data_IF_331845884732
#
_entry.id   IF_331845884732
#
_cell.length_a   1.000
_cell.length_b   1.000
_cell.length_c   1.000
_cell.angle_alpha   90.00
_cell.angle_beta   90.00
_cell.angle_gamma   90.00
#
_symmetry.space_group_name_H-M   'P 1'
#
loop_
_entity.id
_entity.type
_entity.pdbx_description
1 polymer ?
#
# COMPACT_ATOMS: atom_id res chain seq x y z
N UNK A 1 44.06 -3.08 21.33
CA UNK A 1 44.33 -2.94 19.89
C UNK A 1 43.55 -3.94 19.27
N UNK A 2 42.04 -3.15 19.37
CA UNK A 2 41.32 -2.08 18.04
C UNK A 2 41.42 -3.56 17.01
N UNK A 3 40.53 -4.02 16.75
CA UNK A 3 39.23 -3.74 15.27
C UNK A 3 37.78 -4.08 15.36
N UNK A 4 37.50 -2.42 16.06
CA UNK A 4 36.12 -1.94 15.52
C UNK A 4 36.30 -1.91 14.18
N UNK A 5 35.20 -2.08 13.43
CA UNK A 5 35.04 -1.96 12.01
C UNK A 5 33.23 -2.18 11.69
N UNK A 6 32.82 -1.28 10.78
CA UNK A 6 31.44 -0.72 11.19
C UNK A 6 30.03 -0.86 9.93
N UNK A 7 28.85 -0.09 10.50
CA UNK A 7 28.45 0.25 9.24
C UNK A 7 27.04 -0.40 8.81
N UNK A 8 25.95 -0.46 10.01
CA UNK A 8 24.87 0.04 9.89
C UNK A 8 23.42 0.99 10.30
N UNK A 9 24.76 2.25 10.29
CA UNK A 9 23.70 3.28 10.18
C UNK A 9 22.93 3.66 9.11
N UNK A 10 22.32 3.20 8.70
CA UNK A 10 20.99 3.58 7.98
C UNK A 10 20.21 4.56 8.30
N UNK A 11 21.07 6.22 8.16
CA UNK A 11 20.72 7.31 8.67
C UNK A 11 19.28 7.07 8.61
N UNK A 12 18.29 7.10 9.31
CA UNK A 12 16.80 7.23 9.52
C UNK A 12 16.76 8.87 8.78
N UNK A 13 16.24 8.92 7.59
CA UNK A 13 16.03 10.21 7.38
C UNK A 13 14.64 10.87 8.17
N UNK A 14 15.33 11.93 8.56
CA UNK A 14 13.72 12.76 9.63
C UNK A 14 12.95 12.84 9.25
N UNK A 15 12.52 12.48 7.88
CA UNK A 15 11.06 12.38 7.12
C UNK A 15 10.49 11.30 6.77
N UNK A 16 11.07 9.91 7.41
CA UNK A 16 10.85 8.56 6.88
C UNK A 16 9.76 7.76 8.51
N UNK A 17 8.85 7.95 8.30
CA UNK A 17 7.88 7.24 8.90
C UNK A 17 8.04 5.85 8.82
N UNK A 18 8.07 4.94 10.19
CA UNK A 18 8.25 3.56 10.00
C UNK A 18 7.10 3.04 10.04
N UNK A 19 7.14 1.43 10.03
CA UNK A 19 6.47 0.86 9.29
C UNK A 19 5.34 0.82 10.11
N UNK A 20 5.02 0.80 11.45
CA UNK A 20 3.90 1.18 12.38
C UNK A 20 3.17 2.41 12.13
N UNK A 21 3.50 2.81 11.79
CA UNK A 21 2.20 3.80 10.73
C UNK A 21 1.33 3.57 9.96
N UNK A 22 1.24 2.09 9.77
CA UNK A 22 0.29 1.34 9.12
C UNK A 22 -0.06 0.05 9.57
N UNK A 23 -1.41 -0.55 8.97
CA UNK A 23 -1.87 -1.47 9.83
C UNK A 23 -2.46 -2.10 8.07
N UNK A 24 -1.49 -2.90 8.05
CA UNK A 24 -1.67 -4.77 6.79
C UNK A 24 -2.96 -4.67 8.18
N UNK A 25 -3.99 -5.52 7.71
CA UNK A 25 -4.75 -6.63 8.54
C UNK A 25 -4.95 -7.89 8.36
N UNK A 26 -4.49 -8.19 6.77
CA UNK A 26 -4.11 -9.40 6.27
C UNK A 26 -2.88 -9.57 5.03
N UNK A 27 -2.04 -10.42 5.06
CA UNK A 27 -1.23 -10.82 4.04
C UNK A 27 -1.60 -10.46 2.64
N UNK A 28 -2.58 -10.85 2.00
CA UNK A 28 -3.03 -10.37 0.98
C UNK A 28 -3.77 -9.42 0.30
N UNK A 29 -4.20 -7.81 1.48
CA UNK A 29 -4.43 -6.88 1.41
C UNK A 29 -3.36 -5.97 0.36
N UNK A 30 -4.19 -5.35 -0.56
CA UNK A 30 -3.49 -4.55 -0.97
C UNK A 30 -3.31 -2.47 -0.78
N UNK A 31 -4.54 -2.97 0.30
CA UNK A 31 -4.36 -1.88 1.24
C UNK A 31 -3.87 -1.18 2.30
N UNK A 32 -3.78 -0.74 3.07
CA UNK A 32 -3.44 -0.44 5.06
C UNK A 32 -4.14 0.80 5.03
N UNK A 33 -4.17 0.53 6.45
CA UNK A 33 -4.82 1.43 7.32
C UNK A 33 -3.87 2.67 7.86
N UNK A 34 -3.96 4.04 7.75
CA UNK A 34 -3.03 5.00 8.58
C UNK A 34 -3.42 5.25 9.55
N UNK A 35 -2.36 4.74 10.67
CA UNK A 35 -2.59 4.35 12.20
C UNK A 35 -2.32 6.49 12.65
N UNK A 36 -1.62 7.03 11.76
CA UNK A 36 -1.77 8.38 12.45
C UNK A 36 -1.75 9.10 10.67
N UNK A 37 -2.24 11.03 10.97
CA UNK A 37 -2.09 11.60 10.01
C UNK A 37 -1.25 11.22 9.23
N UNK A 38 -0.97 11.14 7.57
CA UNK A 38 0.39 10.78 6.98
C UNK A 38 0.20 11.98 5.96
N UNK A 39 1.43 13.13 6.03
CA UNK A 39 1.56 13.89 5.30
C UNK A 39 2.00 13.52 3.86
N UNK A 40 1.55 14.58 2.65
CA UNK A 40 2.19 14.50 1.44
C UNK A 40 3.73 14.66 1.53
N UNK A 41 4.01 13.43 0.41
CA UNK A 41 5.65 13.11 0.51
C UNK A 41 6.48 12.16 0.96
N UNK A 42 5.49 11.97 2.66
CA UNK A 42 5.94 11.13 3.77
C UNK A 42 6.82 10.04 3.13
N UNK A 43 7.53 9.41 3.66
CA UNK A 43 8.03 8.14 3.00
C UNK A 43 8.07 6.92 4.43
N UNK A 44 7.19 5.65 4.12
CA UNK A 44 7.10 5.39 4.95
C UNK A 44 7.92 3.81 4.67
N UNK A 45 8.95 3.15 5.79
CA UNK A 45 9.34 2.22 5.51
C UNK A 45 8.46 0.86 6.03
N UNK A 46 8.82 -0.16 5.00
CA UNK A 46 7.73 -1.42 5.02
C UNK A 46 8.26 -2.30 5.74
N UNK A 47 7.89 -3.39 6.29
CA UNK A 47 8.53 -4.42 6.96
C UNK A 47 9.41 -5.62 5.90
N UNK A 48 8.28 -5.52 4.58
CA UNK A 48 8.82 -6.09 3.48
C UNK A 48 8.36 -5.27 2.41
N UNK A 49 9.37 -5.06 1.56
CA UNK A 49 8.92 -4.54 0.19
C UNK A 49 9.75 -2.65 0.13
N UNK A 50 9.41 -2.51 -1.03
CA UNK A 50 10.51 -0.74 -1.03
C UNK A 50 9.70 0.13 -0.28
N UNK A 51 10.45 1.01 0.15
CA UNK A 51 9.63 2.47 1.06
C UNK A 51 8.62 2.76 0.30
N UNK A 52 7.32 2.90 0.94
CA UNK A 52 6.38 3.89 0.28
C UNK A 52 6.09 5.50 0.33
N UNK A 53 5.91 6.08 -0.76
CA UNK A 53 5.67 8.07 -0.15
C UNK A 53 4.43 7.74 -0.76
N UNK A 54 3.93 8.48 0.14
CA UNK A 54 2.19 8.95 -0.10
C UNK A 54 2.17 9.84 -0.67
N UNK A 55 1.43 10.02 -1.70
CA UNK A 55 1.32 11.12 -2.74
C UNK A 55 0.44 12.31 -2.17
N UNK A 56 -0.44 11.87 -1.55
CA UNK A 56 -1.90 13.49 -1.07
C UNK A 56 -2.13 13.39 0.66
N UNK A 57 -2.13 14.40 1.14
CA UNK A 57 -2.45 13.83 2.75
C UNK A 57 -3.46 12.68 3.09
N UNK A 58 -3.17 12.09 3.93
CA UNK A 58 -4.12 10.80 4.38
C UNK A 58 -4.45 10.84 5.74
N UNK A 59 -5.44 11.14 6.10
CA UNK A 59 -6.13 10.90 7.59
C UNK A 59 -5.59 9.69 8.49
N UNK A 60 -5.79 9.85 9.49
CA UNK A 60 -5.69 8.46 10.17
C UNK A 60 -6.97 7.72 10.18
N UNK A 61 -7.04 6.77 10.04
CA UNK A 61 -8.15 5.79 9.66
C UNK A 61 -7.78 5.49 8.55
N UNK A 62 -7.74 6.23 6.91
CA UNK A 62 -7.83 5.93 5.67
C UNK A 62 -6.68 5.19 5.17
N UNK A 63 -7.67 4.64 4.36
CA UNK A 63 -6.73 3.75 3.47
C UNK A 63 -5.69 3.83 2.61
N UNK A 64 -4.41 3.53 2.45
CA UNK A 64 -3.44 3.43 1.36
C UNK A 64 -3.13 2.74 0.53
N UNK A 65 -3.14 2.96 -0.56
CA UNK A 65 -2.67 1.58 -1.50
C UNK A 65 -1.27 0.85 -1.28
N UNK A 66 -0.71 -0.29 -1.05
CA UNK A 66 0.20 -0.65 -0.85
C UNK A 66 1.25 -1.25 -2.29
N UNK A 67 0.21 -1.36 -3.51
CA UNK A 67 0.76 -1.68 -4.70
C UNK A 67 -0.34 -0.73 -5.68
N UNK A 68 0.19 -0.36 -6.93
CA UNK A 68 -0.99 -0.22 -7.89
C UNK A 68 -2.00 -0.84 -7.97
N UNK A 69 -3.25 -0.56 -8.27
CA UNK A 69 -4.14 -0.87 -8.77
C UNK A 69 -4.89 -0.50 -9.53
N UNK A 70 -5.42 -1.17 -10.84
CA UNK A 70 -5.21 -1.26 -12.12
C UNK A 70 -7.13 -0.21 -11.54
N UNK A 71 -7.34 0.01 -12.64
CA UNK A 71 -9.13 0.50 -12.73
C UNK A 71 -9.85 -0.78 -12.76
N UNK A 72 -11.18 -1.59 -12.46
CA UNK A 72 -11.80 -2.57 -12.26
C UNK A 72 -10.70 -3.85 -11.37
N UNK A 73 -9.86 -3.25 -10.88
CA UNK A 73 -9.17 -4.22 -10.52
C UNK A 73 -10.00 -4.30 -8.66
N UNK A 74 -9.86 -5.76 -7.60
CA UNK A 74 -10.31 -5.67 -6.71
C UNK A 74 -9.62 -4.84 -5.88
N UNK A 75 -9.97 -4.07 -4.63
CA UNK A 75 -8.76 -3.70 -3.47
C UNK A 75 -9.46 -4.10 -2.31
N UNK A 76 -8.64 -5.11 -1.47
CA UNK A 76 -8.77 -6.13 -0.90
C UNK A 76 -8.89 -5.55 0.68
N UNK A 77 -9.35 -5.89 2.12
CA UNK A 77 -8.94 -5.84 3.26
C UNK A 77 -9.60 -6.73 3.94
N UNK A 78 -8.81 -7.25 4.83
CA UNK A 78 -8.76 -8.72 5.46
C UNK A 78 -8.98 -9.82 4.71
N UNK A 79 -8.23 -9.26 3.81
CA UNK A 79 -8.71 -10.50 2.76
C UNK A 79 -9.51 -11.28 2.16
N UNK A 80 -10.42 -10.08 2.36
CA UNK A 80 -11.58 -9.93 1.45
C UNK A 80 -11.97 -8.78 0.34
N UNK A 81 -12.41 -8.58 -0.83
CA UNK A 81 -12.76 -7.89 -1.89
C UNK A 81 -13.80 -6.63 -0.79
N UNK A 82 -13.73 -5.43 -1.25
CA UNK A 82 -14.34 -4.42 -0.42
C UNK A 82 -14.84 -3.73 -1.91
N UNK A 83 -14.85 -3.81 -2.87
CA UNK A 83 -14.92 -2.97 -4.00
C UNK A 83 -13.95 -3.37 -5.30
N UNK A 84 -14.23 -2.48 -6.08
CA UNK A 84 -13.34 -2.18 -7.72
C UNK A 84 -12.76 -1.05 -7.22
N UNK A 85 -11.51 -1.21 -7.86
CA UNK A 85 -10.99 0.55 -7.79
C UNK A 85 -11.76 1.50 -9.28
N UNK A 86 -12.28 2.24 -8.96
CA UNK A 86 -13.28 3.06 -10.54
C UNK A 86 -12.43 3.97 -11.07
N UNK A 87 -10.93 4.14 -10.67
CA UNK A 87 -9.52 4.35 -11.61
C UNK A 87 -8.41 4.21 -11.15
N UNK A 88 -7.61 3.86 -11.79
CA UNK A 88 -5.59 3.22 -11.36
C UNK A 88 -5.80 4.30 -10.30
N UNK A 89 -4.97 3.28 -9.00
CA UNK A 89 -4.36 3.71 -7.97
C UNK A 89 -3.18 3.14 -7.12
N UNK A 90 -2.16 4.26 -7.99
CA UNK A 90 -0.69 4.88 -7.75
C UNK A 90 -0.45 3.86 -5.89
N UNK A 91 0.41 2.98 -5.90
CA UNK A 91 1.01 3.13 -4.43
C UNK A 91 1.29 4.42 -3.99
N UNK A 92 0.82 4.49 -2.37
CA UNK A 92 0.68 5.62 -1.65
C UNK A 92 -0.24 6.46 -1.86
N UNK A 93 -1.52 6.36 -2.72
CA UNK A 93 -2.11 7.34 -2.72
C UNK A 93 -3.56 6.57 -2.15
N UNK A 94 -4.37 7.63 -1.17
CA UNK A 94 -5.76 7.56 -0.62
C UNK A 94 -6.88 6.65 -1.36
N UNK A 95 -7.19 5.45 -0.59
CA UNK A 95 -8.29 5.07 -1.16
C UNK A 95 -9.59 5.32 -0.82
N UNK A 96 -11.13 5.55 -1.03
CA UNK A 96 -11.51 6.27 -1.02
C UNK A 96 -12.91 6.43 -1.73
N UNK A 97 -14.07 6.39 -1.59
CA UNK A 97 -15.74 6.70 -2.63
C UNK A 97 -15.05 7.30 -3.65
N UNK A 98 -13.84 8.43 -3.88
CA UNK A 98 -14.01 8.80 -5.09
C UNK A 98 -12.86 7.80 -5.89
N UNK A 99 -12.35 6.79 -5.88
CA UNK A 99 -11.48 5.67 -6.34
C UNK A 99 -12.03 4.11 -6.60
N UNK A 100 -13.11 4.40 -5.20
CA UNK A 100 -13.14 3.23 -5.01
C UNK A 100 -14.57 2.92 -5.59
N UNK A 101 -15.52 2.11 -6.12
CA UNK A 101 -16.91 1.47 -6.07
C UNK A 101 -16.65 0.32 -5.35
N UNK A 102 -17.93 0.27 -4.14
CA UNK A 102 -18.55 -0.56 -3.72
C UNK A 102 -19.15 -1.76 -4.75
N UNK A 103 -18.54 -2.92 -4.55
CA UNK A 103 -19.55 -4.03 -5.65
C UNK A 103 -20.49 -4.76 -4.92
N UNK A 104 -21.80 -3.95 -5.61
CA UNK A 104 -23.09 -4.29 -4.97
C UNK A 104 -23.19 -5.89 -5.28
N UNK A 105 -22.66 -6.54 -6.24
CA UNK A 105 -22.36 -8.15 -6.31
C UNK A 105 -20.75 -8.63 -6.47
N UNK A 106 -20.04 -8.82 -5.63
CA UNK A 106 -19.15 -9.51 -5.73
C UNK A 106 -18.48 -10.55 -6.43
N UNK A 107 -17.83 -10.50 -8.05
CA UNK A 107 -17.72 -11.63 -8.39
C UNK A 107 -17.07 -12.88 -7.63
N UNK A 108 -17.41 -13.80 -8.18
CA UNK A 108 -16.97 -15.36 -7.60
C UNK A 108 -15.13 -15.17 -7.48
N UNK A 109 -14.71 -15.45 -6.25
CA UNK A 109 -13.17 -15.02 -5.99
C UNK A 109 -12.50 -14.75 -7.49
N UNK A 110 -12.12 -14.55 -8.16
CA UNK A 110 -11.12 -13.85 -9.16
C UNK A 110 -9.63 -13.82 -8.74
N UNK A 111 -9.39 -15.23 -8.46
CA UNK A 111 -8.35 -15.79 -8.18
C UNK A 111 -6.77 -14.77 -9.30
N UNK A 112 -7.64 -14.61 -10.03
CA UNK A 112 -6.88 -14.63 -11.65
C UNK A 112 -6.18 -12.90 -11.72
N UNK A 113 -6.74 -11.84 -10.69
CA UNK A 113 -6.17 -10.33 -11.49
C UNK A 113 -5.29 -10.06 -10.84
N UNK A 114 -4.65 -10.96 -9.90
CA UNK A 114 -3.19 -10.73 -9.13
C UNK A 114 -1.94 -10.73 -9.99
N UNK A 115 -2.47 -12.40 -10.63
CA UNK A 115 -1.09 -12.71 -11.48
C UNK A 115 -1.18 -12.53 -12.53
N UNK A 116 -1.72 -11.68 -13.37
CA UNK A 116 -1.88 -11.59 -15.15
C UNK A 116 -0.65 -9.94 -14.77
N UNK A 117 -0.88 -9.01 -13.85
CA UNK A 117 0.17 -7.97 -14.01
C UNK A 117 1.00 -8.52 -14.31
N UNK A 118 1.77 -9.54 -13.52
CA UNK A 118 3.02 -9.88 -13.17
C UNK A 118 3.91 -10.76 -14.86
N UNK A 119 2.98 -10.74 -15.55
CA UNK A 119 2.98 -11.47 -16.90
C UNK A 119 3.87 -10.37 -18.10
N UNK A 120 3.24 -9.39 -18.00
CA UNK A 120 3.34 -8.03 -19.09
C UNK A 120 4.84 -7.36 -18.99
N UNK A 121 5.22 -6.81 -17.82
CA UNK A 121 6.70 -6.37 -17.34
C UNK A 121 7.88 -7.21 -17.33
N UNK A 122 7.58 -8.02 -18.41
CA UNK A 122 9.07 -8.99 -18.56
C UNK A 122 9.31 -9.21 -20.11
N UNK A 123 8.88 -8.22 -21.05
CA UNK A 123 9.06 -8.07 -22.63
C UNK A 123 9.90 -6.77 -22.84
#
# INVERSE_FOLDING_TARGET
MSTESPGEDAAADPGALSASSLIVLHPDDNIAVARFALPAGARIARSHGPTLQVLAPIEAGHKVALRAIGRGELVLKYGQPIGLASAPIEPGAHVHGHNLEMAEVMPPRAAAQAADARRRDCR
#
